data_IF_576786273638
#
_entry.id   IF_576786273638
#
_cell.length_a   1.000
_cell.length_b   1.000
_cell.length_c   1.000
_cell.angle_alpha   90.00
_cell.angle_beta   90.00
_cell.angle_gamma   90.00
#
_symmetry.space_group_name_H-M   'P 1'
#
loop_
_entity.id
_entity.type
_entity.pdbx_description
1 polymer ?
#
# COMPACT_ATOMS: atom_id res chain seq x y z
N UNK A 1 8.79 -6.00 -19.47
CA UNK A 1 8.59 -5.71 -18.00
C UNK A 1 7.77 -5.30 -17.19
N UNK A 2 7.22 -5.43 -16.79
CA UNK A 2 5.46 -4.76 -16.45
C UNK A 2 5.62 -3.46 -16.09
N UNK A 3 6.27 -2.67 -15.44
CA UNK A 3 6.60 -1.74 -14.62
C UNK A 3 5.70 -0.77 -15.58
N UNK A 4 5.01 -0.13 -15.33
CA UNK A 4 4.58 1.30 -16.01
C UNK A 4 4.71 3.03 -15.03
N UNK A 5 4.83 3.76 -15.54
CA UNK A 5 4.84 5.21 -14.88
C UNK A 5 4.38 6.51 -14.57
N UNK A 6 3.65 6.73 -13.55
CA UNK A 6 2.94 8.13 -13.71
C UNK A 6 3.66 9.12 -12.59
N UNK A 7 4.10 10.31 -13.52
CA UNK A 7 4.79 11.30 -13.04
C UNK A 7 6.25 11.08 -11.82
N UNK A 8 6.75 9.90 -12.48
CA UNK A 8 7.84 9.61 -12.03
C UNK A 8 7.86 8.80 -11.08
N UNK A 9 6.16 8.00 -10.52
CA UNK A 9 6.75 7.04 -9.69
C UNK A 9 5.95 5.48 -10.34
N UNK A 10 7.10 4.60 -10.63
CA UNK A 10 7.01 3.27 -11.41
C UNK A 10 5.90 2.71 -10.41
N UNK A 11 5.33 1.67 -11.33
CA UNK A 11 4.41 0.73 -10.51
C UNK A 11 3.69 -0.29 -11.51
N UNK A 12 3.58 -1.29 -10.58
CA UNK A 12 3.50 -2.62 -11.25
C UNK A 12 2.49 -3.17 -10.67
N UNK A 13 1.94 -4.02 -11.15
CA UNK A 13 0.45 -5.52 -10.49
C UNK A 13 1.17 -6.92 -11.18
N UNK A 14 0.93 -7.26 -10.02
CA UNK A 14 1.18 -8.77 -10.47
C UNK A 14 0.18 -9.57 -9.48
N UNK A 15 -0.94 -10.66 -10.17
CA UNK A 15 -1.66 -11.53 -9.58
C UNK A 15 -2.64 -9.87 -8.54
N UNK A 16 -2.99 -10.26 -7.24
CA UNK A 16 -4.12 -9.34 -6.73
C UNK A 16 -3.07 -8.30 -6.18
N UNK A 17 -1.68 -8.07 -6.14
CA UNK A 17 -1.27 -6.96 -5.47
C UNK A 17 -0.96 -5.81 -6.60
N UNK A 18 -0.49 -4.62 -6.38
CA UNK A 18 -0.70 -3.41 -6.87
C UNK A 18 0.83 -3.01 -6.01
N UNK A 19 1.91 -3.32 -7.18
CA UNK A 19 3.46 -2.45 -6.61
C UNK A 19 3.68 -1.16 -6.94
N UNK A 20 4.31 -0.71 -6.10
CA UNK A 20 4.84 0.89 -6.68
C UNK A 20 5.74 1.41 -5.89
N UNK A 21 6.87 1.50 -6.77
CA UNK A 21 8.21 2.39 -6.33
C UNK A 21 8.61 3.97 -5.83
N UNK A 22 9.32 4.42 -5.03
CA UNK A 22 9.64 5.50 -5.17
C UNK A 22 11.26 5.04 -5.32
N UNK A 23 11.31 6.52 -6.06
CA UNK A 23 12.87 6.51 -6.45
C UNK A 23 13.32 8.26 -6.22
N UNK A 24 14.26 8.23 -5.66
CA UNK A 24 14.98 9.29 -5.80
C UNK A 24 16.39 9.84 -5.58
N UNK A 25 17.09 10.73 -6.26
CA UNK A 25 18.71 10.90 -6.39
C UNK A 25 18.74 12.08 -5.82
N UNK A 26 19.89 12.68 -5.10
CA UNK A 26 20.45 13.30 -4.05
C UNK A 26 21.71 13.91 -5.03
N UNK A 27 21.51 15.26 -6.02
CA UNK A 27 22.48 15.37 -6.35
C UNK A 27 23.88 15.91 -5.69
N UNK A 28 23.89 16.18 -4.74
CA UNK A 28 24.48 17.18 -4.07
C UNK A 28 25.37 16.02 -2.60
N UNK A 29 24.24 15.08 -2.66
CA UNK A 29 24.87 14.10 -1.35
C UNK A 29 25.26 13.16 -2.27
N UNK A 30 25.57 12.59 -3.29
CA UNK A 30 25.89 11.68 -4.01
C UNK A 30 24.66 10.51 -3.58
N UNK A 31 23.43 10.61 -3.39
CA UNK A 31 23.05 9.27 -3.23
C UNK A 31 21.55 9.28 -4.03
N UNK A 32 21.38 8.06 -3.78
CA UNK A 32 20.35 7.09 -4.56
C UNK A 32 19.48 6.68 -3.50
N UNK A 33 17.63 6.78 -3.51
CA UNK A 33 17.26 6.20 -2.70
C UNK A 33 16.20 5.20 -3.80
N UNK A 34 16.06 3.96 -3.30
CA UNK A 34 14.49 3.26 -3.71
C UNK A 34 14.13 2.38 -2.46
N UNK A 35 12.74 2.38 -2.61
CA UNK A 35 11.92 1.59 -1.84
C UNK A 35 10.86 1.34 -2.73
N UNK A 36 10.31 -0.44 -2.60
CA UNK A 36 9.27 -0.84 -3.20
C UNK A 36 8.20 -1.04 -2.13
N UNK A 37 6.89 -1.18 -2.61
CA UNK A 37 5.96 -0.91 -1.71
C UNK A 37 5.32 -1.74 -2.91
N UNK A 38 4.02 -2.31 -1.39
CA UNK A 38 3.10 -3.60 -2.08
C UNK A 38 2.00 -3.11 -1.26
N UNK A 39 0.57 -3.54 -2.29
CA UNK A 39 -0.71 -3.69 -0.87
C UNK A 39 -1.69 -4.56 -2.10
N UNK A 40 -2.70 -5.11 -1.36
CA UNK A 40 -3.38 -5.82 -1.54
C UNK A 40 -4.59 -5.22 -2.70
N UNK A 41 -4.27 -5.37 -4.13
CA UNK A 41 -5.03 -4.17 -5.04
C UNK A 41 -6.44 -3.34 -5.09
N UNK A 42 -7.50 -4.96 -4.49
CA UNK A 42 -8.97 -5.14 -4.65
C UNK A 42 -9.46 -4.04 -2.87
N UNK A 43 -8.38 -3.63 -2.09
CA UNK A 43 -8.47 -2.80 -0.70
C UNK A 43 -8.56 -1.34 -1.38
N UNK A 44 -8.15 -0.78 -1.97
CA UNK A 44 -8.18 0.31 -2.18
C UNK A 44 -9.89 1.06 -2.47
N UNK A 45 -10.78 -0.09 -3.44
CA UNK A 45 -11.52 -0.10 -4.11
C UNK A 45 -13.00 -0.19 -3.05
N UNK A 46 -12.36 -1.28 -2.09
CA UNK A 46 -13.21 -1.59 -1.03
C UNK A 46 -13.16 0.12 0.24
N UNK A 47 -11.83 0.33 0.08
CA UNK A 47 -11.53 1.51 0.89
C UNK A 47 -12.64 3.08 0.27
N UNK A 48 -12.54 2.90 -1.20
CA UNK A 48 -13.56 3.98 -1.95
C UNK A 48 -15.08 3.61 -1.83
N UNK A 49 -15.25 2.68 -1.73
CA UNK A 49 -16.16 2.02 -1.12
C UNK A 49 -17.26 2.55 0.31
N UNK A 50 -16.04 2.00 1.15
CA UNK A 50 -16.16 2.69 2.66
C UNK A 50 -16.31 4.27 2.58
N UNK A 51 -15.23 4.49 2.04
CA UNK A 51 -15.65 6.64 2.06
C UNK A 51 -16.84 7.48 1.27
N UNK A 52 -17.59 6.58 0.31
CA UNK A 52 -18.27 7.04 -0.23
C UNK A 52 -17.82 7.51 -1.45
N UNK A 53 -16.74 7.03 -1.81
CA UNK A 53 -15.69 7.43 -3.49
C UNK A 53 -15.66 6.57 -4.22
N UNK A 54 -16.50 5.74 -4.34
CA UNK A 54 -17.06 4.71 -5.35
C UNK A 54 -16.76 5.60 -7.38
N UNK A 55 -16.96 6.69 -7.00
CA UNK A 55 -16.51 7.51 -8.63
C UNK A 55 -14.91 7.16 -8.61
N UNK A 56 -14.40 6.67 -7.80
CA UNK A 56 -12.65 6.75 -7.87
C UNK A 56 -12.33 5.58 -9.15
N UNK A 57 -13.24 4.63 -8.57
CA UNK A 57 -13.39 3.07 -9.18
C UNK A 57 -12.63 3.81 -11.05
N UNK A 58 -13.83 4.68 -11.38
CA UNK A 58 -13.64 5.39 -12.64
C UNK A 58 -12.33 5.88 -13.41
N UNK A 59 -11.49 6.11 -12.03
CA UNK A 59 -10.55 7.31 -12.45
C UNK A 59 -9.16 6.11 -13.16
N UNK A 60 -7.82 7.15 -13.53
CA UNK A 60 -7.16 6.23 -14.75
C UNK A 60 -6.46 5.41 -13.22
N UNK A 61 -6.56 4.16 -13.62
CA UNK A 61 -5.54 3.59 -12.83
C UNK A 61 -4.43 3.79 -12.08
N UNK A 62 -3.79 4.91 -12.33
CA UNK A 62 -2.82 5.23 -11.60
C UNK A 62 -2.97 6.20 -10.35
N UNK A 63 -4.30 6.08 -10.23
CA UNK A 63 -4.67 6.17 -8.38
C UNK A 63 -4.42 5.81 -7.61
N UNK A 64 -4.39 4.66 -7.72
CA UNK A 64 -3.78 3.43 -7.13
C UNK A 64 -2.75 3.59 -6.28
N UNK A 65 -1.46 4.44 -7.33
CA UNK A 65 -0.13 5.07 -6.56
C UNK A 65 0.31 5.91 -5.94
N UNK A 66 -0.41 7.09 -6.04
CA UNK A 66 -0.57 8.42 -6.00
C UNK A 66 -1.68 9.10 -5.58
N UNK A 67 -2.77 8.50 -5.66
CA UNK A 67 -4.08 9.02 -4.78
C UNK A 67 -3.94 9.28 -3.19
N UNK A 68 -4.89 10.05 -3.31
CA UNK A 68 -5.16 10.90 -1.53
C UNK A 68 -5.58 10.21 -1.05
N UNK A 69 -6.64 8.66 -1.36
CA UNK A 69 -7.38 8.19 -0.77
C UNK A 69 -7.35 6.72 -1.29
N UNK A 70 -6.29 6.28 -1.38
CA UNK A 70 -5.58 4.98 -1.74
C UNK A 70 -4.56 4.49 0.08
N UNK A 71 -4.80 3.26 0.16
CA UNK A 71 -3.55 2.50 1.52
C UNK A 71 -2.61 2.97 0.53
N UNK A 72 -1.84 3.42 1.66
CA UNK A 72 -0.07 3.25 1.41
C UNK A 72 0.27 2.24 1.26
N UNK A 73 0.30 1.02 1.74
CA UNK A 73 0.29 -0.09 1.55
C UNK A 73 2.47 -0.91 2.25
N UNK A 74 2.41 -1.62 2.44
CA UNK A 74 3.75 -1.72 2.85
C UNK A 74 5.20 -1.53 2.37
N UNK A 75 5.92 -1.34 2.97
CA UNK A 75 7.33 -0.94 2.48
C UNK A 75 8.21 -2.64 2.53
N UNK A 76 8.13 -3.25 1.69
CA UNK A 76 9.08 -4.77 1.11
C UNK A 76 10.59 -4.28 0.80
N UNK A 77 11.19 -3.41 0.36
CA UNK A 77 12.29 -3.25 -0.34
C UNK A 77 12.86 -1.57 0.03
N UNK A 78 14.13 -1.14 0.87
CA UNK A 78 14.53 -0.14 0.82
C UNK A 78 15.67 -0.10 0.75
N UNK A 79 16.60 0.66 -0.51
CA UNK A 79 18.19 0.57 0.08
C UNK A 79 18.73 2.08 -0.37
N UNK A 80 19.85 2.25 0.07
CA UNK A 80 20.46 3.86 -0.13
C UNK A 80 21.76 3.77 -0.06
N UNK A 81 22.40 4.15 -1.59
CA UNK A 81 23.55 4.46 -2.32
C UNK A 81 23.85 5.61 -2.09
N UNK A 82 25.19 5.72 -1.41
CA UNK A 82 25.61 7.16 -0.74
C UNK A 82 27.22 7.13 -1.68
N UNK A 83 27.37 8.35 -1.65
CA UNK A 83 28.86 8.33 -1.95
C UNK A 83 29.35 8.47 -3.96
N UNK A 84 27.65 8.16 -4.52
CA UNK A 84 28.06 8.22 -6.21
C UNK A 84 28.42 9.58 -6.61
N UNK A 85 29.53 9.24 -7.70
CA UNK A 85 30.00 10.52 -8.78
C UNK A 85 28.78 10.82 -9.68
N UNK A 86 27.92 11.79 -9.85
CA UNK A 86 26.93 11.56 -10.87
C UNK A 86 27.58 11.79 -12.44
N UNK A 87 28.33 10.52 -12.87
CA UNK A 87 28.42 10.78 -14.26
C UNK A 87 27.62 10.44 -15.47
N UNK A 88 27.40 10.71 -16.39
CA UNK A 88 26.26 10.53 -17.73
C UNK A 88 26.35 9.14 -17.35
N UNK A 89 25.14 8.42 -17.51
CA UNK A 89 24.62 7.09 -17.52
C UNK A 89 24.16 6.27 -15.51
N UNK A 90 25.35 7.01 -14.94
CA UNK A 90 25.38 6.54 -13.66
C UNK A 90 23.50 6.60 -13.01
N UNK A 91 22.74 7.49 -12.85
CA UNK A 91 21.12 7.58 -12.41
C UNK A 91 20.59 6.64 -13.59
N UNK A 92 20.62 6.55 -15.10
CA UNK A 92 19.81 4.94 -15.48
C UNK A 92 20.68 4.19 -15.02
N UNK A 93 21.40 3.55 -14.84
CA UNK A 93 22.28 2.37 -14.41
C UNK A 93 21.22 2.01 -12.99
N UNK A 94 21.66 3.35 -11.94
CA UNK A 94 21.12 2.77 -10.52
C UNK A 94 19.56 2.67 -10.92
N UNK A 95 18.99 3.61 -11.60
CA UNK A 95 17.22 3.07 -12.19
C UNK A 95 16.66 1.80 -12.49
N UNK A 96 17.55 1.34 -13.49
CA UNK A 96 17.62 0.06 -14.14
C UNK A 96 17.71 -1.20 -13.12
N UNK A 97 18.93 -1.23 -12.40
CA UNK A 97 19.21 -2.13 -11.12
C UNK A 97 18.14 -2.04 -9.86
N UNK A 98 17.77 -0.74 -9.66
CA UNK A 98 16.40 -0.65 -8.70
C UNK A 98 15.43 -1.35 -9.37
N UNK A 99 15.18 -1.19 -10.75
CA UNK A 99 14.29 -1.60 -11.21
C UNK A 99 13.97 -3.50 -11.76
N UNK A 100 15.23 -4.26 -11.30
CA UNK A 100 15.21 -5.16 -12.18
C UNK A 100 15.03 -5.91 -10.33
N UNK A 101 15.84 -5.32 -9.13
CA UNK A 101 15.67 -5.72 -7.88
C UNK A 101 14.12 -5.68 -7.12
N UNK A 102 13.49 -4.79 -7.76
CA UNK A 102 11.76 -4.73 -7.49
C UNK A 102 11.49 -5.58 -7.81
N UNK A 103 11.46 -5.84 -9.43
CA UNK A 103 10.48 -7.00 -10.09
C UNK A 103 10.83 -8.51 -9.47
N UNK A 104 12.06 -8.52 -9.00
CA UNK A 104 12.56 -10.11 -8.07
C UNK A 104 11.79 -9.79 -7.48
N UNK A 105 12.07 -9.21 -6.21
CA UNK A 105 11.19 -9.16 -4.91
C UNK A 105 9.63 -9.12 -5.15
N UNK A 106 8.80 -8.36 -6.27
CA UNK A 106 7.39 -8.00 -6.19
C UNK A 106 6.76 -9.90 -6.78
N UNK A 107 8.08 -10.41 -7.48
CA UNK A 107 7.74 -11.97 -7.62
C UNK A 107 7.44 -13.29 -6.69
N UNK A 108 8.56 -12.67 -5.37
CA UNK A 108 8.68 -13.19 -4.41
C UNK A 108 7.88 -13.15 -3.93
N UNK A 109 7.67 -11.69 -3.36
CA UNK A 109 5.86 -11.11 -2.32
C UNK A 109 5.03 -11.91 -2.53
N UNK A 110 4.39 -12.38 -4.42
CA UNK A 110 3.59 -12.54 -4.97
C UNK A 110 3.38 -14.23 -4.70
N UNK A 111 4.85 -14.94 -4.42
CA UNK A 111 4.88 -16.36 -4.01
C UNK A 111 4.71 -16.63 -3.06
N UNK A 112 5.37 -15.38 -2.35
CA UNK A 112 4.81 -16.19 -0.07
C UNK A 112 3.65 -15.61 -0.20
N UNK A 113 3.01 -14.83 -0.68
CA UNK A 113 1.37 -14.35 -0.73
C UNK A 113 0.40 -14.58 -1.89
N UNK A 114 0.01 -15.55 -1.45
CA UNK A 114 -0.56 -16.49 -3.02
C UNK A 114 -1.87 -16.29 -2.28
N UNK A 115 -2.84 -15.84 -0.77
CA UNK A 115 -4.07 -15.92 -0.61
C UNK A 115 -4.03 -14.30 0.84
N UNK A 116 -5.56 -14.34 0.40
CA UNK A 116 -5.78 -13.21 1.61
C UNK A 116 -5.82 -14.13 2.67
N UNK A 117 -5.35 -14.81 3.23
CA UNK A 117 -4.86 -15.90 4.99
C UNK A 117 -3.60 -15.63 5.11
N UNK A 118 -2.53 -15.48 3.73
CA UNK A 118 -1.09 -15.53 3.61
C UNK A 118 -1.02 -14.53 3.69
N UNK A 119 -2.27 -13.07 3.43
CA UNK A 119 -1.63 -11.74 3.48
C UNK A 119 -2.33 -11.06 5.26
N UNK A 120 -3.71 -11.76 6.05
CA UNK A 120 -3.69 -11.53 6.99
C UNK A 120 -2.15 -12.08 8.04
N UNK A 121 -1.55 -13.06 7.75
CA UNK A 121 -0.42 -13.77 8.69
C UNK A 121 0.52 -12.83 8.16
N UNK A 122 0.69 -12.19 6.85
CA UNK A 122 1.67 -11.08 6.74
C UNK A 122 1.49 -9.51 7.83
N UNK A 123 0.42 -9.37 7.36
CA UNK A 123 -0.33 -8.23 8.19
C UNK A 123 0.39 -8.12 9.99
N UNK A 124 -0.59 -9.63 10.40
CA UNK A 124 -0.03 -9.89 11.63
C UNK A 124 1.84 -9.75 12.12
N UNK A 125 2.51 -10.82 11.19
CA UNK A 125 4.03 -10.28 11.65
C UNK A 125 4.28 -9.09 11.75
N UNK A 126 3.96 -8.37 10.21
CA UNK A 126 4.29 -6.84 10.43
C UNK A 126 3.89 -5.94 11.47
N UNK A 127 2.90 -6.28 12.43
CA UNK A 127 2.24 -5.63 13.38
C UNK A 127 2.87 -5.83 14.35
N UNK A 128 3.51 -7.20 14.93
CA UNK A 128 4.34 -7.76 16.34
C UNK A 128 5.62 -6.64 15.79
N UNK A 129 6.15 -7.04 14.34
CA UNK A 129 7.77 -5.69 14.58
C UNK A 129 7.16 -4.83 15.14
N UNK A 130 6.51 -4.10 14.44
CA UNK A 130 6.00 -2.33 14.47
C UNK A 130 4.65 -2.28 14.77
N UNK A 131 4.88 -2.26 16.52
CA UNK A 131 3.06 -1.94 16.90
C UNK A 131 2.92 -0.79 16.43
N UNK A 132 3.42 0.17 16.22
CA UNK A 132 3.33 1.53 15.94
C UNK A 132 3.10 1.86 14.56
N UNK A 133 2.89 1.22 13.47
CA UNK A 133 2.41 0.97 11.94
C UNK A 133 0.86 0.41 12.19
N UNK A 134 -0.02 0.52 13.52
CA UNK A 134 -1.22 0.25 13.93
C UNK A 134 -1.88 1.37 12.42
N UNK A 135 -1.69 2.27 12.55
CA UNK A 135 -2.81 2.85 11.25
C UNK A 135 -2.85 2.50 10.23
N UNK A 136 -1.90 1.63 10.14
CA UNK A 136 -1.98 1.21 8.14
C UNK A 136 -2.82 -0.55 8.76
N UNK A 137 -2.54 -0.94 9.67
CA UNK A 137 -2.70 -2.27 9.69
C UNK A 137 -4.31 -2.93 9.92
N UNK A 138 -4.84 -1.39 10.93
CA UNK A 138 -6.53 -2.19 11.42
C UNK A 138 -6.91 -1.62 10.12
N UNK A 139 -7.33 -0.87 9.34
CA UNK A 139 -7.48 -0.40 8.02
C UNK A 139 -7.68 -1.50 7.18
N UNK A 140 -6.27 -2.07 6.55
CA UNK A 140 -6.00 -2.98 5.70
C UNK A 140 -6.81 -4.68 6.40
N UNK A 141 -6.68 -4.93 7.86
CA UNK A 141 -7.18 -6.26 8.41
C UNK A 141 -8.80 -5.92 7.95
N UNK A 142 -9.46 -4.74 8.64
CA UNK A 142 -10.95 -4.52 8.40
C UNK A 142 -11.24 -4.88 6.91
N UNK A 143 -10.63 -4.36 5.77
CA UNK A 143 -10.62 -4.13 4.70
C UNK A 143 -10.75 -5.83 3.97
N UNK A 144 -9.62 -6.42 4.66
CA UNK A 144 -9.49 -7.94 3.92
C UNK A 144 -11.06 -9.17 4.94
N UNK A 145 -11.40 -8.45 5.77
CA UNK A 145 -12.63 -8.94 6.49
C UNK A 145 -13.86 -8.89 5.64
N UNK A 146 -14.18 -7.42 5.34
CA UNK A 146 -15.13 -7.23 4.53
C UNK A 146 -14.85 -7.84 2.70
N UNK A 147 -13.51 -7.84 2.28
CA UNK A 147 -13.43 -8.74 1.36
C UNK A 147 -13.92 -10.52 1.14
N UNK A 148 -13.67 -10.62 2.06
CA UNK A 148 -14.45 -12.25 2.35
C UNK A 148 -15.52 -12.52 2.78
N UNK A 149 -16.20 -10.99 2.93
CA UNK A 149 -17.68 -11.45 3.49
C UNK A 149 -17.78 -11.70 5.34
N UNK A 150 -16.88 -11.80 6.12
CA UNK A 150 -16.57 -11.39 7.25
C UNK A 150 -17.26 -10.62 8.18
N UNK A 151 -18.33 -10.20 8.01
CA UNK A 151 -19.30 -9.01 8.63
C UNK A 151 -19.18 -8.70 9.87
N UNK A 152 -19.42 -10.07 10.48
CA UNK A 152 -18.93 -9.91 12.44
C UNK A 152 -17.45 -9.04 12.73
N UNK A 153 -16.49 -10.06 11.63
CA UNK A 153 -15.46 -9.77 12.50
C UNK A 153 -15.10 -8.29 11.97
N UNK A 154 -15.25 -7.69 10.45
CA UNK A 154 -15.10 -6.70 10.18
C UNK A 154 -15.99 -5.23 11.05
N UNK A 155 -17.03 -5.82 11.44
CA UNK A 155 -17.85 -4.73 12.77
C UNK A 155 -17.15 -4.63 14.06
N UNK A 156 -16.53 -5.67 14.49
CA UNK A 156 -16.35 -5.99 15.65
C UNK A 156 -14.95 -5.18 15.53
N UNK A 157 -13.62 -5.01 15.05
CA UNK A 157 -12.64 -4.15 14.39
C UNK A 157 -12.83 -2.64 14.77
N UNK A 158 -14.21 -2.40 13.79
CA UNK A 158 -14.46 -1.29 13.88
C UNK A 158 -14.51 -0.77 15.45
N UNK A 159 -15.70 -1.51 15.96
CA UNK A 159 -16.34 -1.01 17.41
C UNK A 159 -14.74 -0.86 17.80
N UNK A 160 -14.11 -1.70 17.98
CA UNK A 160 -12.71 -1.67 18.80
C UNK A 160 -12.01 -0.98 18.48
N UNK A 161 -11.93 0.00 17.17
CA UNK A 161 -10.98 1.25 16.66
C UNK A 161 -11.53 2.31 17.19
N UNK A 162 -12.82 2.56 17.08
CA UNK A 162 -13.46 3.70 16.94
C UNK A 162 -13.43 3.95 18.61
N UNK A 163 -13.80 3.11 19.62
CA UNK A 163 -13.12 3.04 20.87
C UNK A 163 -11.95 3.27 21.50
N UNK A 164 -11.05 3.02 20.71
CA UNK A 164 -10.04 3.77 21.22
C UNK A 164 -9.17 5.00 20.06
N UNK A 165 -10.35 5.73 19.92
CA UNK A 165 -9.96 6.69 18.95
C UNK A 165 -8.91 6.83 17.45
N UNK A 166 -9.10 5.62 16.87
CA UNK A 166 -8.17 5.70 15.91
C UNK A 166 -8.95 5.84 14.94
N UNK A 167 -8.51 6.60 14.00
CA UNK A 167 -9.19 7.02 12.73
C UNK A 167 -8.93 6.47 11.49
N UNK A 168 -7.40 5.83 11.81
CA UNK A 168 -7.84 4.64 10.33
C UNK A 168 -6.83 5.48 9.36
N UNK A 169 -6.65 6.24 9.53
CA UNK A 169 -5.81 7.48 7.61
C UNK A 169 -6.54 8.08 7.03
N UNK A 170 -8.04 8.40 7.41
CA UNK A 170 -9.08 8.52 6.54
C UNK A 170 -9.95 9.58 7.32
N UNK A 171 -10.32 10.51 6.69
CA UNK A 171 -11.53 11.12 6.91
C UNK A 171 -12.40 11.49 5.43
N UNK A 172 -13.57 11.22 5.33
CA UNK A 172 -14.42 11.29 4.39
C UNK A 172 -15.88 12.59 5.16
N UNK A 173 -15.70 13.50 5.19
CA UNK A 173 -16.77 14.35 5.82
C UNK A 173 -16.54 14.77 7.03
N UNK A 174 -17.59 14.51 7.93
CA UNK A 174 -17.25 14.47 9.55
C UNK A 174 -16.78 12.89 10.59
N UNK A 175 -16.38 12.32 9.37
CA UNK A 175 -16.67 10.79 9.98
C UNK A 175 -15.25 10.19 9.52
N UNK A 176 -14.33 9.22 10.52
CA UNK A 176 -13.33 8.66 10.32
C UNK A 176 -13.68 7.18 9.09
N UNK A 177 -12.66 6.29 9.09
CA UNK A 177 -12.65 5.20 8.30
C UNK A 177 -13.84 4.13 8.63
N UNK A 178 -13.26 4.48 10.47
CA UNK A 178 -14.03 2.70 11.12
C UNK A 178 -15.08 3.51 11.54
N UNK A 179 -15.54 4.50 11.47
CA UNK A 179 -16.98 4.88 11.43
C UNK A 179 -18.00 4.91 10.17
N UNK A 180 -17.31 5.05 9.05
CA UNK A 180 -17.89 5.00 7.74
C UNK A 180 -18.02 3.25 7.55
N UNK A 181 -17.17 2.30 8.10
CA UNK A 181 -16.83 1.03 7.67
C UNK A 181 -17.98 0.18 8.43
N UNK A 182 -18.20 0.40 9.52
CA UNK A 182 -19.20 0.28 10.66
C UNK A 182 -20.82 0.85 9.98
N UNK A 183 -20.76 1.68 9.77
CA UNK A 183 -22.10 2.27 8.96
C UNK A 183 -22.54 1.53 7.78
N UNK A 184 -21.58 0.82 6.46
CA UNK A 184 -21.55 0.15 5.96
C UNK A 184 -22.32 -1.16 6.08
N UNK A 185 -21.14 -1.87 7.10
CA UNK A 185 -21.24 -3.37 7.77
C UNK A 185 -22.71 -3.52 8.18
N UNK A 186 -23.22 -2.66 8.85
CA UNK A 186 -24.85 -2.17 9.57
C UNK A 186 -25.73 -2.29 8.70
N UNK A 187 -25.29 -1.67 7.41
CA UNK A 187 -26.76 -1.60 6.44
C UNK A 187 -26.58 -2.88 5.72
#
# INVERSE_FOLDING_TARGET
>A
MGWKSIRGTPYWTNGPFFFSMIVSAGAKEGSFHSSLWFKWLALDRLLWHVLDMSSNENAPFSLHANGAFVLTGWQIQSFTIRDLVWEPGVLEQQIKTAMLEAASKAEDIAREIDSTDAYMRFLDREYEKRPNAASTVWPERLLVHMLRGEKTLATEIAKDRIVKHDWGGFYAGDKTFFEHALALNEA
#
